data_IF_457937525773
#
_entry.id   IF_457937525773
#
_cell.length_a   1.000
_cell.length_b   1.000
_cell.length_c   1.000
_cell.angle_alpha   90.00
_cell.angle_beta   90.00
_cell.angle_gamma   90.00
#
_symmetry.space_group_name_H-M   'P 1'
#
loop_
_entity.id
_entity.type
_entity.pdbx_description
1 polymer ?
#
# COMPACT_ATOMS: atom_id res chain seq x y z
N UNK A 1 10.17 16.95 -11.36
CA UNK A 1 9.05 16.22 -10.99
C UNK A 1 9.63 14.55 -11.35
N UNK A 2 8.72 13.87 -10.26
CA UNK A 2 8.57 12.30 -10.47
C UNK A 2 10.18 11.59 -10.49
N UNK A 3 10.50 11.88 -9.49
CA UNK A 3 11.62 11.00 -9.24
C UNK A 3 11.70 9.16 -9.25
N UNK A 4 12.65 8.32 -9.76
CA UNK A 4 11.89 7.44 -10.62
C UNK A 4 12.16 5.92 -10.40
N UNK A 5 11.42 5.53 -9.17
CA UNK A 5 11.21 4.07 -8.96
C UNK A 5 10.49 2.95 -10.13
N UNK A 6 9.86 3.63 -10.45
CA UNK A 6 9.39 3.08 -12.08
C UNK A 6 7.28 3.32 -12.03
N UNK A 7 6.98 4.00 -12.48
CA UNK A 7 5.29 4.29 -13.58
C UNK A 7 4.83 2.55 -12.89
N UNK A 8 5.61 1.62 -13.32
CA UNK A 8 5.10 0.40 -13.41
C UNK A 8 4.60 -0.05 -12.26
N UNK A 9 5.43 0.06 -10.74
CA UNK A 9 5.18 -0.31 -9.62
C UNK A 9 3.95 0.60 -9.17
N UNK A 10 3.98 1.71 -8.99
CA UNK A 10 2.21 2.27 -8.77
C UNK A 10 1.67 1.96 -9.96
N UNK A 11 1.27 1.68 -10.90
CA UNK A 11 0.24 0.62 -11.54
C UNK A 11 -0.11 -0.41 -11.33
N UNK A 12 1.39 -1.58 -10.69
CA UNK A 12 0.73 -2.97 -10.11
C UNK A 12 -0.36 -2.61 -9.13
N UNK A 13 -0.11 -1.37 -8.01
CA UNK A 13 -0.89 -0.92 -6.49
C UNK A 13 -2.07 -0.32 -7.17
N UNK A 14 -2.15 0.38 -8.14
CA UNK A 14 -3.10 1.12 -8.39
C UNK A 14 -3.93 0.41 -9.41
N UNK A 15 -3.86 -0.84 -9.74
CA UNK A 15 -4.61 -1.88 -10.72
C UNK A 15 -5.25 -2.88 -9.82
N UNK A 16 -4.09 -3.20 -8.62
CA UNK A 16 -5.04 -4.13 -7.29
C UNK A 16 -5.35 -3.70 -6.74
N UNK A 17 -5.54 -2.41 -6.32
CA UNK A 17 -6.32 -1.87 -5.16
C UNK A 17 -8.10 -1.80 -5.44
N UNK A 18 -8.58 -2.08 -6.49
CA UNK A 18 -10.06 -1.94 -6.38
C UNK A 18 -10.23 -3.68 -6.25
N UNK A 19 -9.74 -4.57 -7.01
CA UNK A 19 -9.81 -5.89 -6.81
C UNK A 19 -9.96 -6.34 -5.77
N UNK A 20 -8.42 -5.56 -4.64
CA UNK A 20 -8.57 -5.79 -2.98
C UNK A 20 -9.89 -5.22 -2.29
N UNK A 21 -10.48 -4.07 -2.26
CA UNK A 21 -11.50 -3.09 -1.98
C UNK A 21 -13.35 -4.34 -2.98
N UNK A 22 -13.11 -4.79 -3.70
CA UNK A 22 -14.30 -5.43 -4.25
C UNK A 22 -14.61 -6.79 -3.28
N UNK A 23 -12.77 -7.48 -3.24
CA UNK A 23 -13.30 -8.36 -2.63
C UNK A 23 -13.23 -8.83 -1.10
N UNK A 24 -12.60 -7.57 -0.31
CA UNK A 24 -12.99 -7.23 0.65
C UNK A 24 -14.55 -7.14 1.20
N UNK A 25 -14.83 -6.00 0.40
CA UNK A 25 -16.25 -5.78 0.42
C UNK A 25 -17.43 -6.47 0.37
N UNK A 26 -17.25 -7.90 -0.38
CA UNK A 26 -18.06 -9.19 -0.65
C UNK A 26 -17.46 -9.72 0.70
N UNK A 27 -16.71 -10.36 0.94
CA UNK A 27 -16.02 -10.70 2.43
C UNK A 27 -17.25 -10.27 3.22
N UNK A 28 -17.07 -8.64 3.55
CA UNK A 28 -17.89 -7.82 4.94
C UNK A 28 -19.70 -8.40 4.16
N UNK A 29 -20.06 -8.02 2.86
CA UNK A 29 -21.50 -8.33 2.75
C UNK A 29 -21.57 -9.84 3.16
N UNK A 30 -20.76 -11.15 2.64
CA UNK A 30 -21.36 -12.49 3.23
C UNK A 30 -21.40 -12.51 4.47
N UNK A 31 -20.63 -12.15 5.42
CA UNK A 31 -20.23 -12.53 7.00
C UNK A 31 -21.62 -11.54 7.45
N UNK A 32 -22.03 -10.52 7.33
CA UNK A 32 -22.88 -9.72 7.87
C UNK A 32 -24.16 -10.83 7.71
N UNK A 33 -24.68 -10.88 6.20
CA UNK A 33 -25.78 -11.31 5.67
C UNK A 33 -26.12 -12.86 6.46
N UNK A 34 -25.01 -13.95 6.81
CA UNK A 34 -25.17 -14.86 7.45
C UNK A 34 -24.81 -14.33 8.65
N UNK A 35 -25.02 -13.59 9.57
CA UNK A 35 -24.69 -12.95 11.25
C UNK A 35 -23.68 -14.30 11.48
N UNK A 36 -22.73 -14.55 10.70
CA UNK A 36 -21.27 -15.24 11.17
C UNK A 36 -20.15 -14.41 11.68
N UNK A 37 -20.46 -13.28 12.04
CA UNK A 37 -19.54 -12.29 12.78
C UNK A 37 -18.28 -13.04 13.67
N UNK A 38 -17.09 -13.43 13.75
CA UNK A 38 -16.59 -14.05 14.65
C UNK A 38 -15.23 -13.73 15.33
N UNK A 39 -14.31 -13.84 15.96
CA UNK A 39 -13.41 -13.47 16.38
C UNK A 39 -12.30 -13.22 14.65
N UNK A 40 -12.10 -13.94 14.11
CA UNK A 40 -11.30 -13.89 12.92
C UNK A 40 -11.63 -12.38 12.67
N UNK A 41 -13.14 -12.22 11.95
CA UNK A 41 -13.51 -10.94 11.41
C UNK A 41 -13.26 -9.52 12.17
N UNK A 42 -12.86 -9.76 13.12
CA UNK A 42 -12.22 -8.45 14.26
C UNK A 42 -10.61 -8.58 13.36
N UNK A 43 -10.24 -9.71 13.29
CA UNK A 43 -8.81 -9.31 13.40
C UNK A 43 -8.69 -9.00 12.45
N UNK A 44 -9.59 -9.15 11.24
CA UNK A 44 -9.57 -8.58 9.54
C UNK A 44 -9.89 -7.33 9.56
N UNK A 45 -10.58 -6.79 10.69
CA UNK A 45 -10.90 -5.48 10.41
C UNK A 45 -9.46 -4.44 10.96
N UNK A 46 -9.44 -4.83 11.78
CA UNK A 46 -7.90 -4.54 12.27
C UNK A 46 -6.73 -4.41 11.49
N UNK A 47 -6.85 -5.53 10.45
CA UNK A 47 -5.60 -5.33 9.48
C UNK A 47 -6.17 -4.22 8.10
N UNK A 48 -7.23 -3.61 8.55
CA UNK A 48 -7.64 -2.95 7.06
C UNK A 48 -6.75 -1.69 7.25
N UNK A 49 -6.61 -1.08 8.79
CA UNK A 49 -5.87 0.43 8.52
C UNK A 49 -4.13 0.23 8.68
N UNK A 50 -3.61 -1.10 8.93
CA UNK A 50 -2.64 -1.89 8.59
C UNK A 50 -2.02 -1.57 7.03
N UNK A 51 -2.98 -2.36 6.22
CA UNK A 51 -2.50 -2.95 4.83
C UNK A 51 -3.19 -0.97 4.00
N UNK A 52 -3.93 -0.52 4.42
CA UNK A 52 -4.04 0.95 4.12
C UNK A 52 -2.84 1.70 4.19
N UNK A 53 -2.37 1.76 5.49
CA UNK A 53 -0.88 2.70 5.71
C UNK A 53 0.21 2.21 4.88
N UNK A 54 0.08 0.62 4.79
CA UNK A 54 1.19 -0.06 3.64
C UNK A 54 1.22 0.64 2.41
N UNK A 55 0.13 0.53 1.81
CA UNK A 55 -0.51 0.64 0.26
C UNK A 55 -0.12 2.12 -0.04
N UNK A 56 -0.29 3.10 0.94
CA UNK A 56 0.12 4.50 0.79
C UNK A 56 1.82 4.81 0.85
N UNK A 57 2.35 4.14 1.95
CA UNK A 57 3.61 3.93 1.63
C UNK A 57 4.58 3.39 0.64
N UNK A 58 3.91 2.24 0.12
CA UNK A 58 3.89 1.87 -0.93
C UNK A 58 4.18 2.46 -2.08
N UNK A 59 3.41 3.66 -2.32
CA UNK A 59 2.78 4.40 -3.17
C UNK A 59 3.99 5.52 -3.23
N UNK A 60 3.91 5.91 -1.95
CA UNK A 60 5.08 6.74 -1.38
C UNK A 60 6.58 6.37 -2.02
N UNK A 61 7.23 5.69 -1.81
CA UNK A 61 8.54 4.37 -2.21
C UNK A 61 8.59 5.03 -3.70
N UNK A 62 6.86 4.55 -4.03
CA UNK A 62 6.83 4.62 -5.64
C UNK A 62 7.60 5.85 -6.84
N UNK A 63 7.23 6.95 -6.17
CA UNK A 63 7.33 8.36 -6.38
C UNK A 63 8.75 8.69 -5.51
N UNK A 64 9.18 8.80 -4.71
CA UNK A 64 10.45 8.98 -3.90
C UNK A 64 11.93 8.24 -4.09
N UNK A 65 11.76 7.33 -5.14
CA UNK A 65 12.97 6.67 -5.09
C UNK A 65 13.48 5.64 -4.43
N UNK A 66 12.69 5.59 -3.17
CA UNK A 66 12.82 4.74 -1.93
C UNK A 66 12.91 3.09 -2.28
N UNK A 67 14.25 2.46 -1.98
CA UNK A 67 14.57 1.51 -2.56
C UNK A 67 15.68 1.75 -3.45
N UNK A 68 15.97 2.42 -4.11
CA UNK A 68 17.08 2.80 -4.91
C UNK A 68 18.92 2.57 -4.14
N UNK A 69 19.54 2.09 -5.49
CA UNK A 69 20.79 2.01 -4.79
C UNK A 69 21.39 3.59 -4.61
N UNK A 70 22.02 3.73 -3.64
CA UNK A 70 22.32 4.97 -3.14
C UNK A 70 23.59 5.73 -3.96
N UNK A 71 24.46 5.02 -4.96
CA UNK A 71 24.84 5.27 -5.93
C UNK A 71 23.74 5.76 -7.02
N UNK A 72 22.73 5.33 -7.37
CA UNK A 72 22.15 5.96 -8.70
C UNK A 72 21.20 7.06 -7.47
N UNK A 73 21.12 7.54 -6.73
CA UNK A 73 20.10 8.65 -5.81
C UNK A 73 21.14 10.29 -6.04
N UNK A 74 20.72 10.87 -6.54
CA UNK A 74 20.96 12.49 -6.45
C UNK A 74 20.67 12.89 -4.64
N UNK A 75 21.42 14.05 -4.54
CA UNK A 75 21.43 14.31 -3.31
C UNK A 75 20.58 14.33 -2.91
N UNK A 76 19.89 15.45 -3.24
CA UNK A 76 18.19 15.97 -3.52
C UNK A 76 16.96 14.50 -3.19
N UNK A 77 17.06 13.48 -3.96
CA UNK A 77 16.48 12.55 -3.91
C UNK A 77 16.32 11.31 -2.65
N UNK A 78 17.72 11.53 -2.17
CA UNK A 78 18.39 10.73 -1.19
C UNK A 78 17.64 10.84 0.01
N UNK A 79 17.56 12.43 0.32
CA UNK A 79 16.94 12.63 1.89
C UNK A 79 15.23 12.71 1.52
N UNK A 80 14.55 12.67 0.68
CA UNK A 80 13.26 12.67 0.31
C UNK A 80 13.06 10.87 -0.10
N UNK A 81 14.33 9.91 -0.10
CA UNK A 81 13.60 8.52 -0.25
C UNK A 81 13.97 8.10 1.15
N UNK A 82 15.13 8.62 2.17
CA UNK A 82 15.27 8.00 3.24
C UNK A 82 13.93 8.31 4.07
N UNK A 83 13.48 9.78 4.34
CA UNK A 83 12.00 9.77 4.97
C UNK A 83 10.61 9.13 4.72
N UNK A 84 11.12 8.38 3.86
CA UNK A 84 9.62 7.72 3.20
C UNK A 84 9.98 6.10 3.75
N UNK A 85 11.20 5.54 3.63
CA UNK A 85 11.34 4.42 3.67
C UNK A 85 11.36 3.72 5.41
N UNK A 86 10.79 4.73 6.21
CA UNK A 86 10.41 4.66 7.69
C UNK A 86 9.06 3.39 7.49
N UNK A 87 8.40 3.66 6.84
CA UNK A 87 6.90 2.75 6.67
C UNK A 87 7.18 1.54 5.78
#
# INVERSE_FOLDING_TARGET
MAGPTSVPLALVVLVLLPFDLLTWALRFYVRLTRKAWGPDDWSMVIAIPLFTISTIGMLGIAFTGGGKKDADLTKEETETARFVSIF
#
